data_IF_524522476637
#
_entry.id   IF_524522476637
#
_cell.length_a   1.000
_cell.length_b   1.000
_cell.length_c   1.000
_cell.angle_alpha   90.00
_cell.angle_beta   90.00
_cell.angle_gamma   90.00
#
_symmetry.space_group_name_H-M   'P 1'
#
loop_
_entity.id
_entity.type
_entity.pdbx_description
1 polymer ?
#
# COMPACT_ATOMS: atom_id res chain seq x y z
N UNK A 1 -11.11 5.90 21.07
CA UNK A 1 -11.05 5.28 19.85
C UNK A 1 -10.12 4.14 20.79
N UNK A 2 -9.82 3.16 19.96
CA UNK A 2 -9.08 1.94 20.70
C UNK A 2 -7.40 2.10 19.93
N UNK A 3 -6.78 1.97 21.03
CA UNK A 3 -5.60 2.09 20.87
C UNK A 3 -4.96 0.61 20.88
N UNK A 4 -4.92 -0.54 20.01
CA UNK A 4 -4.67 -2.05 20.78
C UNK A 4 -3.30 -2.58 20.65
N UNK A 5 -2.27 -1.08 19.84
CA UNK A 5 -0.84 -1.52 20.59
C UNK A 5 -0.54 -0.29 20.90
N UNK A 6 -1.00 0.14 22.04
CA UNK A 6 -0.58 0.75 23.28
C UNK A 6 0.23 0.14 24.12
N UNK A 7 1.30 0.75 24.63
CA UNK A 7 2.86 0.47 25.51
C UNK A 7 3.49 -0.82 24.01
N UNK A 8 3.22 -0.85 22.84
CA UNK A 8 4.03 -1.58 21.71
C UNK A 8 5.09 -0.09 21.63
N UNK A 9 6.51 -1.20 21.46
CA UNK A 9 7.86 0.11 20.97
C UNK A 9 8.00 -0.64 19.46
N UNK A 10 8.28 0.36 18.66
CA UNK A 10 9.29 0.21 17.43
C UNK A 10 10.14 0.44 17.09
N UNK A 11 11.21 0.04 16.90
CA UNK A 11 12.49 0.59 15.92
C UNK A 11 12.39 0.20 14.71
N UNK A 12 12.18 1.54 13.77
CA UNK A 12 12.15 1.02 11.97
C UNK A 12 13.80 1.68 11.79
N UNK A 13 14.37 0.83 10.88
CA UNK A 13 15.62 1.43 10.31
C UNK A 13 15.20 1.30 8.62
N UNK A 14 13.72 1.52 8.38
CA UNK A 14 13.36 0.83 7.06
C UNK A 14 13.16 2.08 6.50
N UNK A 15 13.92 2.83 5.54
CA UNK A 15 14.14 4.05 4.85
C UNK A 15 13.13 3.56 3.37
N UNK A 16 12.21 5.08 2.93
CA UNK A 16 12.06 5.20 1.77
C UNK A 16 10.52 3.91 2.22
N UNK A 17 9.52 4.23 1.31
CA UNK A 17 8.51 3.28 0.82
C UNK A 17 8.90 1.83 0.47
N UNK A 18 8.71 0.35 1.45
CA UNK A 18 7.32 0.69 1.88
C UNK A 18 7.34 1.01 3.65
N UNK A 19 8.51 1.42 4.51
CA UNK A 19 8.65 1.34 5.59
C UNK A 19 8.48 1.96 6.68
N UNK A 20 8.45 3.36 5.77
CA UNK A 20 7.58 4.07 6.49
C UNK A 20 6.01 4.43 6.76
N UNK A 21 5.27 3.61 5.54
CA UNK A 21 3.76 3.30 5.77
C UNK A 21 3.71 2.30 6.57
N UNK A 22 3.87 1.38 6.69
CA UNK A 22 3.98 0.50 7.57
C UNK A 22 3.92 0.98 9.34
N UNK A 23 5.35 1.26 9.45
CA UNK A 23 5.09 2.39 10.41
C UNK A 23 4.56 3.39 11.21
N UNK A 24 4.12 3.82 10.24
CA UNK A 24 2.52 5.10 10.27
C UNK A 24 1.35 4.33 10.58
N UNK A 25 1.19 2.96 9.92
CA UNK A 25 -0.09 2.41 10.71
C UNK A 25 0.21 2.20 11.49
N UNK A 26 1.16 1.36 12.23
CA UNK A 26 1.21 0.79 13.47
C UNK A 26 1.51 1.58 14.50
N UNK A 27 1.76 3.38 14.67
CA UNK A 27 1.68 4.48 15.18
C UNK A 27 0.15 4.93 15.22
N UNK A 28 -0.96 4.93 14.25
CA UNK A 28 -2.22 4.96 13.87
C UNK A 28 -2.63 4.14 14.95
N UNK A 29 -2.60 2.77 15.64
CA UNK A 29 -2.69 1.63 16.13
C UNK A 29 -2.52 1.84 17.35
N UNK A 30 -1.56 3.44 17.72
CA UNK A 30 -1.29 3.31 19.11
C UNK A 30 0.29 3.08 19.64
N UNK A 31 0.88 2.24 18.91
CA UNK A 31 2.68 1.63 18.95
C UNK A 31 3.15 3.55 19.12
N UNK A 32 4.24 3.33 19.85
CA UNK A 32 5.23 4.54 20.10
C UNK A 32 6.43 3.67 18.93
N UNK A 33 6.99 5.04 17.93
CA UNK A 33 8.13 4.51 16.84
C UNK A 33 8.82 5.74 17.32
N UNK A 34 10.41 4.82 17.06
CA UNK A 34 11.61 5.71 16.90
C UNK A 34 12.30 4.71 15.87
N UNK A 35 12.19 6.00 14.47
CA UNK A 35 12.74 5.91 13.61
C UNK A 35 14.17 6.24 13.41
N UNK A 36 15.28 5.07 13.36
CA UNK A 36 16.51 5.35 12.98
C UNK A 36 16.94 6.00 11.69
N UNK A 37 17.39 6.80 11.24
CA UNK A 37 17.96 7.26 9.52
C UNK A 37 19.22 7.17 9.95
N UNK A 38 20.10 6.89 8.69
CA UNK A 38 21.35 6.85 8.31
C UNK A 38 22.09 8.20 8.30
N UNK A 39 22.91 9.08 8.26
CA UNK A 39 23.42 10.05 8.56
C UNK A 39 23.25 11.26 6.96
N UNK A 40 22.81 9.84 6.19
CA UNK A 40 22.41 11.08 4.41
C UNK A 40 20.97 11.19 4.85
N UNK A 41 19.75 10.62 5.79
CA UNK A 41 18.87 10.77 5.69
C UNK A 41 17.83 10.12 5.23
N UNK A 42 16.46 9.97 5.02
CA UNK A 42 15.05 9.40 4.52
C UNK A 42 15.64 9.84 2.77
N UNK A 43 15.67 9.27 1.77
CA UNK A 43 15.86 9.41 0.07
C UNK A 43 14.06 10.65 0.07
N UNK A 44 13.04 9.71 0.49
CA UNK A 44 12.05 10.42 0.68
C UNK A 44 12.13 11.74 1.30
N UNK A 45 12.12 12.31 2.32
CA UNK A 45 12.90 13.04 2.83
C UNK A 45 12.88 14.24 2.01
N UNK A 46 14.19 13.84 0.84
CA UNK A 46 13.97 14.75 0.54
C UNK A 46 13.57 15.40 -0.92
N UNK A 47 12.84 14.05 -2.00
CA UNK A 47 11.67 14.52 -2.73
C UNK A 47 10.39 14.34 -2.37
N UNK A 48 9.98 14.65 -1.38
CA UNK A 48 8.49 14.46 -1.06
C UNK A 48 8.42 14.74 0.76
N UNK A 49 8.88 16.20 0.79
CA UNK A 49 9.22 16.26 2.53
C UNK A 49 7.81 16.02 3.20
N UNK A 50 6.99 16.36 2.48
CA UNK A 50 5.73 16.92 3.25
C UNK A 50 5.00 15.44 3.71
N UNK A 51 5.15 14.80 2.44
CA UNK A 51 4.36 13.50 2.67
C UNK A 51 5.72 12.36 3.39
N UNK A 52 6.64 12.76 3.65
CA UNK A 52 7.74 12.15 4.90
C UNK A 52 7.35 12.97 5.82
N UNK A 53 7.13 13.71 6.21
CA UNK A 53 6.65 14.10 7.79
C UNK A 53 4.82 13.69 8.02
N UNK A 54 4.15 13.55 6.64
CA UNK A 54 2.77 13.12 7.49
C UNK A 54 3.03 11.88 7.85
N UNK A 55 4.18 10.44 7.12
CA UNK A 55 4.33 9.35 7.54
C UNK A 55 5.22 9.13 8.56
N UNK A 56 5.86 10.08 9.03
CA UNK A 56 6.58 10.10 10.41
C UNK A 56 6.28 10.98 11.75
N UNK A 57 4.44 11.67 11.51
CA UNK A 57 4.21 12.13 12.39
C UNK A 57 3.78 11.39 13.84
N UNK A 58 4.00 11.75 14.80
CA UNK A 58 4.30 10.96 16.35
C UNK A 58 5.06 10.18 16.17
N UNK A 59 6.18 10.01 15.45
CA UNK A 59 7.62 9.28 16.17
C UNK A 59 8.49 10.03 16.56
N UNK A 60 9.62 9.40 17.15
CA UNK A 60 11.06 10.15 17.16
C UNK A 60 11.61 9.93 16.13
N UNK A 61 12.66 10.43 15.70
CA UNK A 61 13.41 10.48 14.25
C UNK A 61 14.72 10.67 14.69
N UNK A 62 15.76 9.73 15.26
CA UNK A 62 17.10 9.49 15.56
C UNK A 62 17.95 9.05 14.18
N UNK A 63 19.40 9.91 13.82
CA UNK A 63 20.16 9.48 12.75
C UNK A 63 21.46 9.73 13.19
N UNK A 64 21.77 8.07 13.03
CA UNK A 64 23.08 7.42 13.65
C UNK A 64 23.56 6.55 12.55
N UNK A 65 25.00 6.52 12.64
CA UNK A 65 26.04 5.95 11.66
C UNK A 65 26.08 4.76 12.05
N UNK A 66 25.40 3.71 11.86
CA UNK A 66 25.93 2.22 12.29
C UNK A 66 26.70 1.46 11.79
N UNK A 67 28.00 2.60 10.94
CA UNK A 67 29.13 1.90 10.84
C UNK A 67 30.36 1.88 12.23
N UNK A 68 30.07 3.16 12.98
CA UNK A 68 30.26 3.42 14.54
C UNK A 68 30.31 2.62 15.64
N UNK A 69 31.07 2.69 16.30
CA UNK A 69 30.81 1.98 17.85
C UNK A 69 29.51 2.61 18.23
N UNK A 70 29.07 4.04 18.72
CA UNK A 70 28.31 4.52 19.06
C UNK A 70 27.02 4.65 18.47
N UNK A 71 27.02 4.71 17.02
CA UNK A 71 25.81 4.56 16.38
C UNK A 71 25.54 3.31 16.30
N UNK A 72 26.12 2.20 16.69
CA UNK A 72 25.52 0.47 17.34
C UNK A 72 24.88 0.62 18.69
N UNK A 73 25.96 1.17 19.69
CA UNK A 73 25.87 0.80 20.70
C UNK A 73 24.25 1.52 21.30
N UNK A 74 24.18 2.92 20.22
CA UNK A 74 22.84 3.50 20.94
C UNK A 74 21.85 2.82 20.44
N UNK A 75 21.95 2.00 19.01
CA UNK A 75 20.72 1.19 18.23
C UNK A 75 20.62 -0.32 19.48
N UNK A 76 21.48 -0.28 19.89
CA UNK A 76 21.44 -1.69 20.67
C UNK A 76 20.49 -1.28 21.91
N UNK A 77 20.79 -0.36 22.21
CA UNK A 77 20.28 0.51 23.69
C UNK A 77 18.48 0.63 22.98
N UNK A 78 18.43 1.04 21.93
CA UNK A 78 17.12 1.01 21.29
C UNK A 78 16.33 -0.24 21.31
N UNK A 79 17.04 -1.19 20.62
CA UNK A 79 16.39 -2.80 20.23
C UNK A 79 16.19 -3.56 21.61
N UNK A 80 16.97 -3.54 22.55
CA UNK A 80 16.58 -3.80 24.12
C UNK A 80 15.06 -3.19 24.81
N UNK A 81 14.82 -2.03 24.34
CA UNK A 81 13.95 -1.55 24.50
C UNK A 81 11.97 -2.01 23.78
N UNK A 82 12.95 -2.40 22.47
CA UNK A 82 11.51 -2.73 21.44
C UNK A 82 10.87 -3.74 21.29
N UNK A 83 9.81 -3.97 21.00
CA UNK A 83 8.71 -5.11 20.83
C UNK A 83 8.96 -5.44 19.19
N UNK A 84 8.78 -4.20 18.59
CA UNK A 84 9.23 -4.40 16.95
C UNK A 84 10.40 -4.07 16.24
N UNK A 85 11.13 -4.56 15.36
CA UNK A 85 12.54 -3.74 14.51
C UNK A 85 11.44 -4.03 12.88
N UNK A 86 11.54 -3.03 12.76
CA UNK A 86 11.31 -3.07 10.77
C UNK A 86 12.63 -2.12 10.09
N UNK A 87 12.76 -3.28 9.17
CA UNK A 87 13.61 -3.11 8.60
C UNK A 87 13.63 -3.22 6.67
N UNK A 88 14.14 -2.21 5.90
CA UNK A 88 13.59 -2.62 4.63
C UNK A 88 14.70 -2.79 3.52
N UNK A 89 16.43 -3.13 4.20
CA UNK A 89 17.68 -3.15 3.72
C UNK A 89 17.74 -4.88 3.42
N UNK A 90 18.59 -4.99 2.35
CA UNK A 90 19.02 -6.69 1.81
C UNK A 90 19.48 -6.74 2.94
N UNK A 91 19.68 -8.55 2.79
CA UNK A 91 20.33 -9.53 3.77
C UNK A 91 21.75 -9.36 3.96
N UNK A 92 22.42 -9.43 2.90
CA UNK A 92 23.52 -9.04 2.64
C UNK A 92 23.82 -7.70 3.91
N UNK A 93 23.21 -6.73 3.46
CA UNK A 93 23.50 -5.29 3.72
C UNK A 93 23.02 -5.75 6.06
N UNK A 94 22.12 -6.37 6.03
CA UNK A 94 21.65 -6.53 7.40
C UNK A 94 22.53 -7.87 8.27
N UNK A 95 22.84 -8.58 7.54
CA UNK A 95 24.06 -9.37 8.34
C UNK A 95 25.00 -8.79 8.58
N UNK A 96 25.90 -7.70 7.61
CA UNK A 96 27.05 -7.18 8.07
C UNK A 96 26.95 -6.23 9.12
N UNK A 97 25.24 -5.69 9.83
CA UNK A 97 24.94 -4.61 10.51
C UNK A 97 24.80 -5.85 11.99
N UNK A 98 24.72 -6.95 11.80
CA UNK A 98 24.24 -8.01 12.96
C UNK A 98 22.57 -8.06 13.01
N UNK A 99 22.29 -7.65 12.12
CA UNK A 99 20.72 -7.56 12.50
C UNK A 99 20.08 -8.57 11.32
N UNK A 100 20.46 -9.77 11.31
CA UNK A 100 20.29 -10.73 10.50
C UNK A 100 19.07 -11.47 11.45
N UNK A 101 18.36 -12.36 11.24
CA UNK A 101 17.66 -13.28 12.37
C UNK A 101 17.71 -13.79 13.19
N UNK A 102 18.48 -14.31 12.77
CA UNK A 102 19.59 -15.19 14.27
C UNK A 102 20.48 -14.28 15.17
N UNK A 103 21.16 -12.94 14.51
CA UNK A 103 22.00 -12.18 15.48
C UNK A 103 20.66 -11.71 16.15
N UNK A 104 19.42 -11.23 15.81
CA UNK A 104 18.43 -10.58 16.56
C UNK A 104 17.86 -11.59 17.71
N UNK A 105 17.70 -12.54 17.08
CA UNK A 105 16.77 -13.37 17.92
C UNK A 105 17.76 -13.70 18.80
N UNK A 106 19.12 -14.11 18.95
CA UNK A 106 19.96 -14.70 19.84
C UNK A 106 20.83 -13.50 21.04
N UNK A 107 20.35 -11.92 21.26
CA UNK A 107 20.45 -10.87 21.64
C UNK A 107 19.19 -10.32 22.50
N UNK A 108 18.09 -10.54 21.18
CA UNK A 108 16.35 -9.94 21.90
C UNK A 108 15.91 -10.98 21.78
N UNK A 109 15.89 -11.85 22.78
CA UNK A 109 14.70 -12.87 22.37
C UNK A 109 13.30 -12.71 22.39
N UNK A 110 12.69 -11.31 22.62
CA UNK A 110 11.61 -10.96 22.40
C UNK A 110 11.33 -10.45 21.37
N UNK A 111 11.81 -9.51 20.96
CA UNK A 111 11.72 -8.76 19.85
C UNK A 111 11.21 -9.47 18.39
N UNK A 112 10.56 -8.89 18.01
CA UNK A 112 9.84 -9.51 16.76
C UNK A 112 10.72 -8.46 15.61
N UNK A 113 10.72 -8.99 14.88
CA UNK A 113 11.27 -8.49 13.42
C UNK A 113 10.93 -9.02 12.24
N UNK A 114 10.23 -7.62 11.66
CA UNK A 114 9.76 -7.80 10.12
C UNK A 114 10.39 -7.28 9.24
N UNK A 115 11.12 -8.04 8.34
CA UNK A 115 12.44 -7.42 6.79
C UNK A 115 10.93 -7.14 5.65
N UNK A 116 10.96 -6.19 5.27
CA UNK A 116 10.68 -6.16 3.95
C UNK A 116 11.64 -5.91 2.79
N UNK A 117 11.75 -6.91 2.03
CA UNK A 117 12.34 -7.43 0.94
C UNK A 117 12.07 -7.49 -0.33
N UNK A 118 13.16 -7.08 -1.40
CA UNK A 118 12.03 -7.49 -3.00
C UNK A 118 11.64 -8.50 -3.42
N UNK A 119 12.52 -9.53 -2.59
CA UNK A 119 12.77 -10.88 -3.71
C UNK A 119 13.14 -11.59 -2.64
N UNK A 120 13.19 -12.79 -2.24
CA UNK A 120 13.58 -14.25 -1.69
C UNK A 120 14.52 -14.81 -2.52
N UNK A 121 15.26 -15.89 -1.81
CA UNK A 121 16.51 -16.90 -2.27
C UNK A 121 17.34 -16.50 -3.40
N UNK A 122 17.89 -16.97 -4.07
CA UNK A 122 19.00 -16.29 -4.98
C UNK A 122 18.71 -15.01 -5.37
N UNK A 123 17.39 -14.15 -6.11
CA UNK A 123 17.29 -12.85 -6.11
C UNK A 123 17.47 -12.21 -4.90
N UNK A 124 17.68 -12.47 -3.52
CA UNK A 124 17.26 -11.81 -2.38
C UNK A 124 18.10 -10.06 -2.33
N UNK A 125 19.06 -10.51 -2.93
CA UNK A 125 20.51 -9.11 -3.30
C UNK A 125 19.63 -8.22 -4.58
N UNK A 126 18.87 -8.65 -5.28
CA UNK A 126 18.64 -8.31 -6.44
C UNK A 126 17.49 -7.08 -6.23
N UNK A 127 18.21 -5.54 -6.61
CA UNK A 127 17.74 -4.36 -6.57
C UNK A 127 16.06 -4.13 -7.09
N UNK A 128 14.95 -3.54 -6.63
CA UNK A 128 14.15 -3.20 -7.02
C UNK A 128 13.43 -2.05 -6.26
N UNK A 129 12.11 -1.89 -6.84
CA UNK A 129 11.26 -0.11 -6.87
C UNK A 129 9.73 -1.10 -6.93
N UNK A 130 8.94 -0.49 -6.59
CA UNK A 130 7.65 -0.48 -6.96
C UNK A 130 7.21 -0.72 -7.96
N UNK A 131 7.86 0.30 -9.47
CA UNK A 131 7.53 0.67 -10.25
C UNK A 131 8.34 -1.00 -10.82
N UNK A 132 9.26 -1.26 -10.97
CA UNK A 132 9.92 -2.61 -11.03
C UNK A 132 8.72 -3.64 -10.72
N UNK A 133 8.38 -4.12 -9.73
CA UNK A 133 7.57 -4.65 -9.52
C UNK A 133 6.36 -4.65 -10.01
N UNK A 134 5.68 -3.81 -10.04
CA UNK A 134 4.50 -3.55 -11.17
C UNK A 134 4.77 -4.12 -11.91
N UNK A 135 6.10 -3.94 -12.72
CA UNK A 135 6.04 -4.02 -14.54
C UNK A 135 6.27 -5.73 -14.25
N UNK A 136 7.31 -6.06 -13.56
CA UNK A 136 7.48 -7.49 -13.29
C UNK A 136 6.17 -8.65 -13.44
N UNK A 137 4.80 -7.87 -12.70
CA UNK A 137 3.56 -8.08 -12.80
C UNK A 137 2.60 -8.38 -13.37
N UNK A 138 3.61 -7.46 -14.69
CA UNK A 138 2.02 -7.20 -15.70
C UNK A 138 1.56 -6.23 -15.78
N UNK A 139 1.00 -5.29 -14.85
CA UNK A 139 0.30 -4.03 -14.14
C UNK A 139 0.52 -2.71 -15.11
N UNK A 140 1.23 -2.51 -15.95
CA UNK A 140 1.83 -1.50 -16.78
C UNK A 140 1.34 -1.33 -18.12
N UNK A 141 0.68 -2.71 -18.32
CA UNK A 141 0.10 -2.53 -20.09
C UNK A 141 -0.07 -1.31 -20.86
N UNK A 142 -0.26 -0.25 -20.58
CA UNK A 142 -0.57 0.63 -21.31
C UNK A 142 0.54 1.70 -21.93
N UNK A 143 1.74 1.44 -20.80
CA UNK A 143 2.88 2.30 -20.80
C UNK A 143 3.13 3.75 -20.40
N UNK A 144 1.64 3.82 -19.59
CA UNK A 144 1.99 4.63 -18.84
C UNK A 144 2.69 4.94 -17.38
N UNK A 145 3.40 5.31 -16.48
CA UNK A 145 3.83 5.69 -15.10
C UNK A 145 2.46 5.43 -14.36
N UNK A 146 2.29 4.21 -13.16
CA UNK A 146 1.38 4.15 -12.16
C UNK A 146 1.27 5.75 -11.39
N UNK A 147 -0.12 6.28 -11.05
CA UNK A 147 0.13 7.56 -10.04
C UNK A 147 -0.02 7.01 -8.73
N UNK A 148 0.12 5.56 -8.12
CA UNK A 148 0.41 5.18 -6.83
C UNK A 148 1.45 4.27 -7.06
N UNK A 149 2.10 3.52 -5.60
CA UNK A 149 2.99 3.42 -5.18
C UNK A 149 2.32 2.05 -5.09
N UNK A 150 1.48 1.27 -5.61
CA UNK A 150 0.68 0.23 -5.40
C UNK A 150 1.27 -1.13 -4.69
N UNK A 151 2.62 -1.58 -5.02
CA UNK A 151 3.30 -2.64 -4.14
C UNK A 151 3.97 -2.50 -3.26
N UNK A 152 4.48 -0.98 -3.00
CA UNK A 152 4.96 -0.50 -1.46
C UNK A 152 3.91 -0.34 -0.99
N UNK A 153 2.78 0.43 -0.84
CA UNK A 153 1.52 0.64 0.13
C UNK A 153 0.95 -0.95 0.82
N UNK A 154 0.79 -1.85 -0.28
CA UNK A 154 -0.02 -2.71 0.18
C UNK A 154 1.55 -4.00 0.87
N UNK A 155 2.48 -3.69 0.66
CA UNK A 155 3.74 -3.99 1.29
C UNK A 155 3.62 -3.65 2.69
N UNK A 156 3.72 -2.30 2.67
CA UNK A 156 3.93 -1.62 4.01
C UNK A 156 2.25 -1.96 4.93
N UNK A 157 1.16 -2.31 4.52
CA UNK A 157 -0.05 -2.48 5.14
C UNK A 157 0.09 -3.98 5.28
N UNK A 158 1.17 -5.40 4.93
CA UNK A 158 1.42 -6.41 4.96
C UNK A 158 2.49 -6.55 6.05
N UNK A 159 3.47 -5.61 6.08
CA UNK A 159 4.47 -5.43 7.11
C UNK A 159 3.38 -5.25 8.47
N UNK A 160 2.86 -4.04 8.76
CA UNK A 160 2.05 -3.80 9.69
C UNK A 160 1.18 -5.11 10.38
N UNK A 161 0.44 -5.79 9.32
CA UNK A 161 -0.23 -6.81 9.62
C UNK A 161 0.74 -7.92 9.91
N UNK A 162 1.94 -8.36 9.44
CA UNK A 162 2.64 -8.97 10.66
C UNK A 162 3.50 -9.26 11.36
N UNK A 163 3.62 -7.57 11.64
CA UNK A 163 4.47 -6.80 12.90
C UNK A 163 3.24 -7.19 13.88
N UNK A 164 1.38 -7.00 13.48
CA UNK A 164 0.78 -7.53 14.59
C UNK A 164 0.76 -9.09 14.67
N UNK A 165 1.00 -9.93 13.89
CA UNK A 165 0.98 -11.43 13.63
C UNK A 165 1.81 -11.58 15.05
N UNK A 166 2.98 -11.02 14.65
CA UNK A 166 4.18 -11.47 15.25
C UNK A 166 4.01 -11.08 16.89
N UNK A 167 3.56 -10.08 16.92
CA UNK A 167 3.63 -9.82 18.21
C UNK A 167 2.22 -10.46 18.81
N UNK A 168 1.52 -10.82 18.25
CA UNK A 168 0.43 -11.75 19.19
C UNK A 168 1.10 -13.18 19.43
N UNK A 169 1.93 -13.69 18.34
CA UNK A 169 2.57 -15.29 18.26
C UNK A 169 3.68 -15.34 19.88
N UNK A 170 4.64 -13.71 19.76
CA UNK A 170 5.11 -13.58 20.80
C UNK A 170 4.40 -13.55 22.25
N UNK A 171 3.30 -12.64 22.60
CA UNK A 171 2.54 -12.68 23.43
C UNK A 171 2.05 -14.21 24.02
N UNK A 172 1.79 -15.25 23.65
CA UNK A 172 1.56 -16.72 23.44
C UNK A 172 2.79 -17.60 23.70
N UNK A 173 3.70 -17.30 22.82
CA UNK A 173 5.07 -18.48 23.16
C UNK A 173 6.30 -17.52 24.04
N UNK A 174 6.10 -16.30 24.61
CA UNK A 174 6.95 -15.68 25.20
C UNK A 174 8.12 -15.32 24.46
N UNK A 175 8.29 -15.61 23.03
CA UNK A 175 9.36 -15.30 22.11
C UNK A 175 9.40 -14.34 20.92
N UNK A 176 9.92 -13.79 20.55
CA UNK A 176 10.11 -12.90 19.49
C UNK A 176 9.98 -13.44 17.86
N UNK A 177 9.79 -12.81 17.44
CA UNK A 177 9.50 -13.93 15.68
C UNK A 177 10.05 -13.17 14.58
N UNK A 178 10.37 -13.85 13.75
CA UNK A 178 10.55 -13.23 12.44
C UNK A 178 10.07 -13.25 11.53
N UNK A 179 9.23 -12.34 10.64
CA UNK A 179 8.84 -12.05 9.69
C UNK A 179 9.45 -11.87 8.02
N UNK A 180 9.10 -11.92 6.83
CA UNK A 180 9.34 -11.54 5.63
C UNK A 180 8.13 -10.94 4.87
N UNK A 181 8.41 -9.57 4.42
CA UNK A 181 7.04 -9.51 3.09
C UNK A 181 7.80 -9.05 2.02
N UNK A 182 7.31 -9.84 0.76
CA UNK A 182 8.30 -10.07 -0.36
C UNK A 182 7.74 -9.43 -0.94
N UNK A 183 8.37 -8.04 -1.78
CA UNK A 183 7.60 -6.96 -2.60
C UNK A 183 7.16 -7.79 -4.02
N UNK A 184 7.78 -8.59 -4.04
CA UNK A 184 7.36 -9.30 -5.78
C UNK A 184 6.39 -10.42 -5.24
N UNK A 185 6.01 -10.92 -4.60
CA UNK A 185 4.63 -11.66 -3.64
C UNK A 185 3.51 -10.67 -3.38
N UNK A 186 4.13 -9.44 -3.10
CA UNK A 186 2.76 -8.51 -2.67
C UNK A 186 2.34 -8.15 -4.37
N UNK A 187 3.04 -7.90 -5.12
CA UNK A 187 3.05 -7.67 -6.77
C UNK A 187 2.49 -8.53 -7.32
N UNK A 188 2.63 -10.24 -7.37
CA UNK A 188 2.07 -11.15 -7.76
C UNK A 188 0.11 -11.20 -6.98
N UNK A 189 0.12 -10.52 -5.86
CA UNK A 189 -0.99 -10.74 -5.15
C UNK A 189 -1.99 -9.67 -6.01
N UNK A 190 -1.29 -8.51 -6.32
CA UNK A 190 -2.38 -7.16 -6.78
C UNK A 190 -2.69 -7.85 -8.16
N UNK A 191 -1.38 -8.10 -8.97
CA UNK A 191 -1.84 -8.97 -10.16
C UNK A 191 -2.97 -9.94 -10.57
N UNK A 192 -3.52 -10.60 -9.27
CA UNK A 192 -4.71 -11.75 -9.40
C UNK A 192 -5.84 -11.57 -10.04
N UNK A 193 -6.18 -10.46 -9.95
CA UNK A 193 -7.50 -10.26 -10.38
C UNK A 193 -7.30 -9.85 -12.43
N UNK A 194 -6.00 -9.54 -12.38
CA UNK A 194 -5.69 -9.27 -13.79
C UNK A 194 -5.33 -10.81 -14.62
N UNK A 195 -4.62 -11.51 -13.77
CA UNK A 195 -3.65 -12.65 -14.25
C UNK A 195 -5.09 -13.89 -14.73
N UNK A 196 -6.17 -13.61 -13.40
CA UNK A 196 -7.44 -14.58 -13.70
C UNK A 196 -8.25 -14.06 -14.67
N UNK A 197 -7.96 -12.84 -15.29
CA UNK A 197 -8.81 -12.27 -16.68
C UNK A 197 -10.14 -11.44 -16.32
N UNK A 198 -10.46 -11.45 -14.63
CA UNK A 198 -11.27 -10.61 -14.14
C UNK A 198 -11.51 -9.33 -14.45
N UNK A 199 -9.91 -7.96 -14.55
CA UNK A 199 -9.73 -7.01 -14.74
C UNK A 199 -9.22 -6.73 -15.97
N UNK A 200 -8.69 -8.00 -16.66
CA UNK A 200 -8.26 -8.03 -17.69
C UNK A 200 -9.02 -6.92 -19.22
N UNK A 201 -8.84 -6.41 -20.45
CA UNK A 201 -9.61 -5.84 -20.76
C UNK A 201 -10.79 -6.76 -21.80
N UNK A 202 -11.59 -6.55 -21.28
CA UNK A 202 -12.98 -7.64 -22.14
C UNK A 202 -13.69 -8.33 -20.97
N UNK A 203 -12.79 -8.83 -19.61
CA UNK A 203 -12.98 -9.24 -18.33
C UNK A 203 -14.57 -8.43 -17.56
N UNK A 204 -15.04 -9.13 -16.80
CA UNK A 204 -16.14 -8.54 -15.65
C UNK A 204 -15.86 -6.84 -15.54
N UNK A 205 -15.20 -6.91 -14.77
CA UNK A 205 -14.23 -6.03 -14.01
C UNK A 205 -13.45 -4.75 -15.24
N UNK A 206 -12.99 -5.20 -16.01
CA UNK A 206 -11.92 -5.12 -17.28
C UNK A 206 -13.12 -4.14 -18.71
N UNK A 207 -13.94 -3.64 -18.23
CA UNK A 207 -14.77 -3.20 -19.32
C UNK A 207 -15.44 -3.97 -20.35
N UNK A 208 -15.88 -5.58 -20.01
CA UNK A 208 -16.54 -6.52 -20.33
C UNK A 208 -18.18 -6.25 -20.32
N UNK A 209 -18.61 -5.46 -19.61
CA UNK A 209 -19.78 -4.97 -19.53
C UNK A 209 -20.06 -3.51 -19.82
N UNK A 210 -21.16 -3.10 -20.75
CA UNK A 210 -21.13 -1.76 -20.82
C UNK A 210 -21.93 -0.75 -19.38
N UNK A 211 -22.28 -1.73 -18.91
CA UNK A 211 -22.45 -1.14 -17.09
C UNK A 211 -21.38 -1.22 -16.07
N UNK A 212 -20.43 -1.30 -16.49
CA UNK A 212 -19.02 -1.46 -15.70
C UNK A 212 -17.76 -0.64 -16.47
N UNK A 213 -18.17 0.63 -16.90
CA UNK A 213 -16.85 1.36 -17.81
C UNK A 213 -17.26 2.89 -17.43
N UNK A 214 -16.10 3.42 -17.58
CA UNK A 214 -15.43 4.97 -17.86
C UNK A 214 -16.36 5.56 -19.25
N UNK A 215 -17.04 6.51 -18.58
CA UNK A 215 -18.03 7.66 -20.51
C UNK A 215 -17.40 8.73 -20.33
N UNK A 216 -17.26 9.45 -20.90
CA UNK A 216 -17.46 10.84 -21.45
C UNK A 216 -18.97 11.54 -20.97
N UNK A 217 -18.57 12.43 -20.15
CA UNK A 217 -19.80 13.22 -19.89
C UNK A 217 -19.85 14.32 -21.08
N UNK A 218 -20.51 15.20 -20.73
CA UNK A 218 -20.54 16.95 -21.33
C UNK A 218 -19.35 17.92 -20.55
N UNK A 219 -18.93 17.48 -19.38
CA UNK A 219 -17.52 17.70 -18.88
C UNK A 219 -16.76 16.24 -18.29
N UNK A 220 -15.63 16.10 -18.13
CA UNK A 220 -14.69 14.85 -17.80
C UNK A 220 -15.74 13.70 -18.05
N UNK A 221 -15.42 12.54 -17.15
CA UNK A 221 -16.23 11.14 -17.23
C UNK A 221 -16.69 11.16 -16.01
N UNK A 222 -17.54 10.28 -16.24
CA UNK A 222 -18.53 9.36 -15.19
C UNK A 222 -17.77 8.06 -15.15
N UNK A 223 -18.11 7.30 -14.05
CA UNK A 223 -17.31 6.23 -13.96
C UNK A 223 -19.22 5.23 -13.12
N UNK A 224 -18.99 4.32 -13.91
CA UNK A 224 -20.52 3.67 -14.00
C UNK A 224 -19.85 2.12 -13.14
N UNK A 225 -20.43 1.53 -12.18
CA UNK A 225 -19.89 0.14 -11.74
C UNK A 225 -21.49 -0.88 -11.48
N UNK A 226 -22.68 -0.51 -12.42
CA UNK A 226 -23.76 -1.15 -12.25
C UNK A 226 -23.95 -2.36 -12.28
N UNK A 227 -22.75 -3.13 -12.28
CA UNK A 227 -22.37 -4.70 -12.36
C UNK A 227 -23.94 -5.90 -12.14
N UNK A 228 -24.22 -5.57 -10.90
CA UNK A 228 -25.22 -6.34 -10.23
C UNK A 228 -26.67 -6.42 -11.03
N UNK A 229 -27.49 -7.62 -11.81
CA UNK A 229 -28.46 -7.86 -12.16
C UNK A 229 -29.82 -6.20 -11.58
N UNK A 230 -29.74 -6.09 -9.90
CA UNK A 230 -30.74 -5.29 -9.91
C UNK A 230 -30.13 -3.75 -9.92
N UNK A 231 -28.87 -3.51 -10.09
CA UNK A 231 -28.34 -2.06 -10.73
C UNK A 231 -28.48 -1.95 -11.70
N UNK A 232 -28.35 -2.78 -13.06
CA UNK A 232 -28.54 -2.91 -13.98
C UNK A 232 -30.04 -2.58 -14.54
N UNK A 233 -30.88 -3.63 -14.06
CA UNK A 233 -32.55 -3.05 -14.28
C UNK A 233 -32.82 -1.55 -13.25
N UNK A 234 -32.37 -1.18 -12.50
CA UNK A 234 -32.90 0.27 -11.74
C UNK A 234 -32.32 1.18 -12.83
N UNK A 235 -30.68 0.70 -12.98
CA UNK A 235 -30.23 1.63 -14.09
C UNK A 235 -31.34 1.48 -15.85
N UNK A 236 -31.67 0.69 -15.92
CA UNK A 236 -32.66 0.62 -17.42
C UNK A 236 -34.33 1.42 -16.79
N UNK A 237 -34.62 1.25 -16.17
CA UNK A 237 -36.02 2.07 -15.16
C UNK A 237 -35.30 3.11 -15.13
N UNK A 238 -34.92 3.69 -14.58
CA UNK A 238 -34.26 5.18 -14.40
C UNK A 238 -33.80 5.53 -15.75
N UNK A 239 -33.35 5.32 -16.88
CA UNK A 239 -33.01 5.83 -17.96
C UNK A 239 -34.49 5.53 -19.07
N UNK A 240 -35.61 4.87 -18.72
CA UNK A 240 -36.52 4.74 -19.45
C UNK A 240 -36.59 3.97 -20.50
N UNK A 241 -35.72 2.79 -20.78
CA UNK A 241 -35.08 1.58 -21.51
C UNK A 241 -35.05 0.18 -21.21
N UNK A 242 -34.90 -0.07 -22.13
CA UNK A 242 -34.97 -2.50 -21.72
C UNK A 242 -33.79 -2.13 -21.50
N UNK A 243 -33.60 -3.14 -20.28
CA UNK A 243 -32.16 -3.87 -19.92
C UNK A 243 -31.27 -3.96 -21.11
N UNK A 244 -31.88 -5.08 -22.27
CA UNK A 244 -30.84 -5.32 -23.09
C UNK A 244 -30.59 -3.88 -23.75
N UNK A 245 -31.20 -2.98 -24.01
CA UNK A 245 -31.10 -1.58 -24.28
C UNK A 245 -30.37 -0.62 -24.00
N UNK A 246 -29.17 -0.90 -22.34
CA UNK A 246 -28.32 -0.66 -22.17
C UNK A 246 -27.16 -0.82 -22.79
N UNK A 247 -26.97 -0.80 -24.24
CA UNK A 247 -25.39 -1.03 -24.82
C UNK A 247 -24.47 0.24 -24.55
N UNK A 248 -23.31 -0.32 -24.55
CA UNK A 248 -22.10 0.69 -24.38
C UNK A 248 -22.28 1.89 -25.59
N UNK A 249 -22.80 2.10 -27.02
CA UNK A 249 -23.01 3.14 -27.67
C UNK A 249 -23.40 4.02 -27.00
N UNK A 250 -25.02 3.75 -26.25
CA UNK A 250 -26.33 4.24 -26.22
C UNK A 250 -25.91 4.74 -24.53
N UNK A 251 -24.71 4.31 -23.87
CA UNK A 251 -24.62 4.61 -22.45
C UNK A 251 -23.57 6.10 -23.04
N UNK A 252 -22.98 5.81 -23.89
CA UNK A 252 -21.61 6.95 -23.95
C UNK A 252 -22.71 8.03 -24.64
N UNK A 253 -23.40 7.73 -26.03
CA UNK A 253 -24.31 9.00 -26.33
C UNK A 253 -24.91 9.83 -24.96
N UNK A 254 -25.74 8.78 -24.55
CA UNK A 254 -26.84 9.69 -22.93
C UNK A 254 -25.56 10.08 -21.98
N UNK A 255 -24.46 9.94 -21.35
CA UNK A 255 -24.04 10.47 -20.24
C UNK A 255 -23.62 11.86 -21.11
N UNK A 256 -23.14 12.08 -22.48
CA UNK A 256 -22.71 13.43 -22.83
C UNK A 256 -23.84 14.32 -22.79
N UNK A 257 -25.02 14.31 -22.37
CA UNK A 257 -26.63 15.47 -22.18
C UNK A 257 -26.25 16.35 -20.62
N UNK A 258 -25.17 15.65 -19.29
CA UNK A 258 -25.21 16.13 -18.62
C UNK A 258 -23.77 16.30 -18.09
N UNK A 259 -23.49 17.08 -17.38
CA UNK A 259 -22.09 16.92 -16.52
C UNK A 259 -22.25 16.01 -15.78
N UNK A 260 -20.79 15.75 -15.28
CA UNK A 260 -20.39 14.42 -14.41
C UNK A 260 -21.28 14.90 -13.03
N UNK A 261 -21.34 15.64 -12.70
CA UNK A 261 -21.68 15.94 -11.30
C UNK A 261 -23.22 15.66 -11.45
N UNK A 262 -23.61 16.52 -12.51
CA UNK A 262 -25.21 16.14 -12.55
C UNK A 262 -25.58 14.83 -12.75
N UNK A 263 -24.82 13.78 -13.20
CA UNK A 263 -25.12 12.35 -13.53
C UNK A 263 -24.96 11.86 -12.20
N UNK A 264 -24.29 12.45 -11.48
CA UNK A 264 -23.40 11.67 -9.95
C UNK A 264 -24.67 12.10 -8.88
N UNK A 265 -25.29 12.94 -8.86
CA UNK A 265 -26.24 13.85 -8.26
C UNK A 265 -27.77 12.44 -8.73
N UNK A 266 -27.73 12.55 -9.98
CA UNK A 266 -28.86 11.64 -10.44
C UNK A 266 -28.86 10.14 -10.09
N UNK A 267 -27.70 9.83 -10.28
CA UNK A 267 -27.42 8.44 -9.91
C UNK A 267 -27.35 8.33 -7.97
N UNK A 268 -27.07 9.31 -7.79
CA UNK A 268 -27.47 9.03 -6.06
C UNK A 268 -28.80 9.38 -5.55
N UNK A 269 -29.50 9.97 -6.19
CA UNK A 269 -31.07 10.04 -5.74
C UNK A 269 -31.82 8.30 -6.05
N UNK A 270 -31.11 8.22 -7.15
CA UNK A 270 -31.75 6.55 -7.37
C UNK A 270 -31.18 5.33 -6.87
N UNK A 271 -30.16 5.63 -5.73
CA UNK A 271 -29.18 3.96 -5.35
C UNK A 271 -28.45 3.46 -6.97
N UNK A 272 -27.60 4.24 -7.28
CA UNK A 272 -26.85 4.00 -8.60
C UNK A 272 -25.84 3.93 -8.68
N UNK A 273 -24.42 2.76 -8.56
CA UNK A 273 -23.30 3.08 -8.04
C UNK A 273 -22.81 3.98 -9.67
N UNK A 274 -22.64 5.25 -9.22
CA UNK A 274 -22.02 5.87 -10.51
C UNK A 274 -21.33 7.34 -9.81
N UNK A 275 -20.57 7.61 -9.96
CA UNK A 275 -19.50 9.05 -9.80
C UNK A 275 -19.30 9.82 -10.86
N UNK A 276 -18.68 11.04 -10.55
CA UNK A 276 -17.95 12.14 -11.17
C UNK A 276 -16.68 11.42 -10.98
N UNK A 277 -16.09 11.15 -11.96
CA UNK A 277 -14.25 10.91 -12.19
C UNK A 277 -13.96 12.11 -11.45
N UNK A 278 -13.12 11.64 -10.47
CA UNK A 278 -12.42 13.44 -9.74
C UNK A 278 -11.50 14.04 -10.62
N UNK A 279 -11.00 15.56 -10.71
CA UNK A 279 -10.13 15.67 -11.23
C UNK A 279 -9.07 15.92 -10.69
N UNK A 280 -7.64 15.29 -11.05
CA UNK A 280 -6.29 15.21 -10.66
C UNK A 280 -6.06 16.56 -10.23
N UNK A 281 -5.77 15.96 -8.41
CA UNK A 281 -5.61 17.40 -7.45
C UNK A 281 -4.43 18.10 -8.48
N UNK A 282 -4.17 19.58 -8.01
CA UNK A 282 -3.48 20.24 -8.49
C UNK A 282 -2.46 20.61 -7.45
N UNK A 283 -1.25 19.81 -7.43
CA UNK A 283 -0.09 20.37 -6.12
C UNK A 283 -0.51 19.58 -4.87
N UNK A 284 0.49 19.64 -4.01
CA UNK A 284 0.90 19.27 -2.76
C UNK A 284 -0.07 20.12 -1.93
N UNK A 285 -1.34 19.44 -0.88
CA UNK A 285 -1.97 20.18 0.01
C UNK A 285 -0.84 19.69 1.29
#
# INVERSE_FOLDING_TARGET
MSRPLEDIRVVSLAVNLPGPAAVARLVAQGASATTVLPPGGDPLEQVAPAYFAELHAGQTIERLDLKDGDGRERLEVLLSAADVLVTSSRPAALARLGLDPASVGGRHTRLCQVEIVGHTGARADVAGHDLTYQAAAGLLGDGRLPTTLAVDLAGGERAAAEATAALVECSRTGKGTHRTVVLADVATTLAAPFTHGLTAPGGLLGGGLPTYDLYAAADGQVALAALEPHFAQRLAEALGVDPAGLTRPRLADLFTTRTARAWQEWAQERDLPLVAVAPRPTGPH
#
